data_IF_925688755904
#
_entry.id   IF_925688755904
#
_cell.length_a   1.000
_cell.length_b   1.000
_cell.length_c   1.000
_cell.angle_alpha   90.00
_cell.angle_beta   90.00
_cell.angle_gamma   90.00
#
_symmetry.space_group_name_H-M   'P 1'
#
loop_
_entity.id
_entity.type
_entity.pdbx_description
1 polymer ?
#
# COMPACT_ATOMS: atom_id res chain seq x y z
N UNK A 1 32.37 12.35 8.88
CA UNK A 1 31.48 12.30 7.78
C UNK A 1 32.36 13.74 7.10
N UNK A 2 32.81 14.99 7.91
CA UNK A 2 33.04 16.70 7.33
C UNK A 2 34.43 16.35 7.92
N UNK A 3 34.80 15.02 8.60
CA UNK A 3 36.50 15.03 9.12
C UNK A 3 36.85 13.97 7.95
N UNK A 4 36.36 13.20 7.19
CA UNK A 4 36.05 12.48 6.18
C UNK A 4 36.12 12.90 4.62
N UNK A 5 35.61 14.00 4.72
CA UNK A 5 36.04 14.32 3.22
C UNK A 5 34.55 13.56 2.42
N UNK A 6 33.50 13.59 2.94
CA UNK A 6 32.24 12.21 2.54
C UNK A 6 31.85 13.88 1.76
N UNK A 7 31.59 13.55 0.01
CA UNK A 7 30.40 14.13 -0.84
C UNK A 7 29.15 13.62 -0.12
N UNK A 8 28.28 15.55 -0.60
CA UNK A 8 26.87 15.07 -0.19
C UNK A 8 25.52 14.13 -0.44
N UNK A 9 26.26 13.63 -1.28
CA UNK A 9 25.56 12.34 -2.32
C UNK A 9 26.05 10.83 -1.10
N UNK A 10 27.46 10.97 -0.95
CA UNK A 10 28.23 10.03 0.22
C UNK A 10 27.34 9.74 1.63
N UNK A 11 27.31 11.04 2.02
CA UNK A 11 26.55 11.29 3.47
C UNK A 11 25.05 10.67 3.34
N UNK A 12 23.93 11.50 2.55
CA UNK A 12 23.09 10.99 1.69
C UNK A 12 22.81 9.44 1.92
N UNK A 13 23.58 8.75 0.81
CA UNK A 13 23.24 6.78 0.81
C UNK A 13 23.78 5.93 2.19
N UNK A 14 24.74 6.76 2.61
CA UNK A 14 25.76 5.72 3.63
C UNK A 14 25.19 6.09 4.79
N UNK A 15 24.84 7.25 5.25
CA UNK A 15 24.67 7.75 6.73
C UNK A 15 22.65 7.81 6.54
N UNK A 16 22.86 8.98 6.19
CA UNK A 16 21.06 9.37 5.59
C UNK A 16 20.02 8.23 5.99
N UNK A 17 20.04 7.43 4.66
CA UNK A 17 19.35 6.42 4.30
C UNK A 17 19.53 5.29 5.35
N UNK A 18 20.49 4.68 5.72
CA UNK A 18 20.83 3.51 6.72
C UNK A 18 20.26 3.59 7.97
N UNK A 19 20.70 5.46 8.82
CA UNK A 19 19.96 5.71 9.67
C UNK A 19 18.45 5.67 9.58
N UNK A 20 17.48 6.39 8.90
CA UNK A 20 15.91 6.38 8.33
C UNK A 20 15.87 5.06 8.37
N UNK A 21 16.35 3.85 7.85
CA UNK A 21 15.80 2.56 7.13
C UNK A 21 14.24 2.14 7.97
N UNK A 22 14.44 2.08 9.33
CA UNK A 22 13.42 1.86 10.24
C UNK A 22 12.42 1.95 9.86
N UNK A 23 12.35 3.78 9.87
CA UNK A 23 11.04 4.36 9.58
C UNK A 23 10.22 4.49 8.20
N UNK A 24 11.73 4.22 6.97
CA UNK A 24 11.57 4.09 5.73
C UNK A 24 10.46 2.28 6.24
N UNK A 25 10.91 1.58 6.44
CA UNK A 25 10.25 0.40 6.32
C UNK A 25 8.85 0.51 7.19
N UNK A 26 9.10 1.54 8.28
CA UNK A 26 7.47 1.18 8.79
C UNK A 26 6.73 1.97 7.95
N UNK A 27 7.13 3.56 7.77
CA UNK A 27 6.17 3.86 6.72
C UNK A 27 5.84 3.34 4.95
N UNK A 28 6.83 2.74 4.92
CA UNK A 28 6.41 1.91 3.40
C UNK A 28 5.28 0.91 3.54
N UNK A 29 5.90 0.34 5.20
CA UNK A 29 4.24 -0.76 4.98
C UNK A 29 2.82 -0.19 5.24
N UNK A 30 2.96 0.86 5.73
CA UNK A 30 1.77 1.47 5.96
C UNK A 30 0.84 1.92 4.82
N UNK A 31 1.94 2.48 4.09
CA UNK A 31 1.34 3.24 2.55
C UNK A 31 1.03 2.04 1.61
N UNK A 32 1.82 1.47 1.51
CA UNK A 32 1.33 -0.27 1.27
C UNK A 32 0.14 -0.99 1.40
N UNK A 33 -0.33 -0.87 2.48
CA UNK A 33 -1.66 -0.73 3.04
C UNK A 33 -2.68 -0.31 2.73
N UNK A 34 -2.42 1.71 2.66
CA UNK A 34 -3.45 2.07 2.32
C UNK A 34 -3.38 2.83 0.91
N UNK A 35 -2.68 2.27 -0.07
CA UNK A 35 -2.58 2.19 -1.46
C UNK A 35 -3.34 1.12 -2.06
N UNK A 36 -3.31 -0.28 -1.05
CA UNK A 36 -4.21 -0.85 -1.62
C UNK A 36 -5.87 -0.71 -1.73
N UNK A 37 -5.86 0.60 -0.96
CA UNK A 37 -7.20 0.82 -0.71
C UNK A 37 -8.20 1.92 -1.13
N UNK A 38 -7.16 3.18 -2.14
CA UNK A 38 -7.00 3.67 -2.90
C UNK A 38 -7.94 3.34 -3.61
N UNK A 39 -9.78 3.65 -3.47
CA UNK A 39 -10.66 3.74 -4.26
C UNK A 39 -10.79 4.86 -5.13
N UNK A 40 -11.34 6.38 -4.44
CA UNK A 40 -11.56 7.43 -5.36
C UNK A 40 -10.63 7.63 -6.07
N UNK A 41 -9.05 7.67 -6.18
CA UNK A 41 -8.12 7.87 -7.45
C UNK A 41 -8.42 7.54 -8.55
N UNK A 42 -8.34 5.88 -8.25
CA UNK A 42 -8.07 5.23 -9.68
C UNK A 42 -9.55 5.24 -10.26
N UNK A 43 -10.71 5.51 -9.24
CA UNK A 43 -12.35 5.56 -10.07
C UNK A 43 -12.01 6.77 -11.07
N UNK A 44 -11.68 7.93 -10.32
CA UNK A 44 -11.84 9.08 -10.76
C UNK A 44 -10.80 9.58 -12.16
N UNK A 45 -9.93 8.96 -12.58
CA UNK A 45 -8.92 9.07 -13.34
C UNK A 45 -8.60 8.09 -14.23
N UNK A 46 -8.56 6.85 -13.87
CA UNK A 46 -9.26 5.82 -14.51
C UNK A 46 -10.54 4.88 -14.66
N UNK A 47 -11.28 4.63 -13.85
CA UNK A 47 -12.03 3.71 -13.71
C UNK A 47 -11.51 2.12 -13.71
N UNK A 48 -10.55 1.76 -13.70
CA UNK A 48 -9.93 0.82 -13.63
C UNK A 48 -9.42 0.72 -15.08
N UNK A 49 -9.74 1.37 -15.76
CA UNK A 49 -8.89 1.13 -17.64
C UNK A 49 -7.77 0.86 -17.69
N UNK A 50 -7.36 0.84 -19.48
CA UNK A 50 -7.95 0.34 -20.24
C UNK A 50 -8.27 -1.50 -20.00
N UNK A 51 -9.35 -2.01 -19.89
CA UNK A 51 -9.71 -3.48 -19.86
C UNK A 51 -8.97 -4.21 -18.77
N UNK A 52 -9.21 -3.40 -17.94
CA UNK A 52 -8.97 -3.47 -16.35
C UNK A 52 -6.84 -3.70 -15.44
N UNK A 53 -6.64 -2.77 -16.72
CA UNK A 53 -5.03 -2.60 -16.68
C UNK A 53 -4.51 -1.78 -15.09
N UNK A 54 -5.22 -1.29 -14.99
CA UNK A 54 -5.61 -0.02 -13.39
C UNK A 54 -6.36 -0.62 -12.41
N UNK A 55 -6.88 -1.69 -12.25
CA UNK A 55 -7.72 -2.05 -11.40
C UNK A 55 -7.56 -2.80 -10.47
N UNK A 56 -7.90 -2.20 -9.15
CA UNK A 56 -7.35 -2.54 -7.85
C UNK A 56 -8.79 -3.61 -7.58
N UNK A 57 -8.86 -4.34 -6.13
CA UNK A 57 -9.78 -5.05 -5.73
C UNK A 57 -10.76 -4.42 -5.34
N UNK A 58 -10.37 -2.66 -4.55
CA UNK A 58 -11.50 -1.67 -3.97
C UNK A 58 -12.99 -1.50 -5.67
N UNK A 59 -11.75 -0.91 -6.72
CA UNK A 59 -13.09 -0.74 -7.69
C UNK A 59 -13.50 -1.99 -8.62
N UNK A 60 -13.09 -3.40 -8.41
CA UNK A 60 -13.16 -4.72 -9.21
C UNK A 60 -14.57 -4.36 -7.87
N UNK A 61 -14.65 -4.67 -6.56
CA UNK A 61 -15.69 -4.75 -5.79
C UNK A 61 -16.53 -4.06 -6.11
N UNK A 62 -16.46 -2.34 -6.32
CA UNK A 62 -17.43 -1.23 -6.72
C UNK A 62 -18.29 -1.88 -8.07
N UNK A 63 -17.45 -2.00 -8.80
CA UNK A 63 -17.97 -2.71 -10.23
C UNK A 63 -19.13 -3.53 -10.01
N UNK A 64 -18.74 -4.67 -9.27
CA UNK A 64 -19.79 -5.85 -8.88
C UNK A 64 -20.78 -5.49 -8.35
N UNK A 65 -20.77 -4.75 -7.29
CA UNK A 65 -21.35 -3.83 -6.07
C UNK A 65 -22.65 -2.98 -7.37
N UNK A 66 -22.12 -2.11 -7.81
CA UNK A 66 -23.13 -1.11 -8.23
C UNK A 66 -22.86 -1.02 -10.14
N UNK A 67 -22.28 -2.04 -10.75
CA UNK A 67 -22.32 -1.94 -12.17
C UNK A 67 -23.20 -3.54 -12.86
N UNK A 68 -22.68 -4.49 -11.98
CA UNK A 68 -22.81 -5.82 -12.81
C UNK A 68 -24.41 -5.90 -11.70
N UNK A 69 -24.31 -5.27 -10.49
CA UNK A 69 -25.51 -5.64 -9.49
C UNK A 69 -25.31 -7.18 -8.87
N UNK A 70 -24.29 -7.19 -8.80
CA UNK A 70 -23.42 -8.57 -8.14
C UNK A 70 -23.15 -8.35 -7.05
N UNK A 71 -24.44 -8.12 -5.74
CA UNK A 71 -24.19 -7.85 -4.43
C UNK A 71 -23.16 -9.30 -3.25
N UNK A 72 -23.81 -10.82 -3.95
CA UNK A 72 -22.54 -11.39 -3.60
C UNK A 72 -21.71 -11.73 -3.40
N UNK A 73 -21.08 -11.46 -5.05
CA UNK A 73 -19.85 -11.48 -5.26
C UNK A 73 -19.12 -10.25 -4.57
N UNK A 74 -19.71 -9.09 -4.79
CA UNK A 74 -19.14 -8.00 -4.21
C UNK A 74 -18.71 -8.10 -2.59
N UNK A 75 -19.97 -9.01 -1.88
CA UNK A 75 -19.44 -9.26 -0.60
C UNK A 75 -18.76 -10.27 -0.13
N UNK A 76 -18.41 -11.42 -1.02
CA UNK A 76 -17.31 -12.56 -1.16
C UNK A 76 -15.96 -11.46 -1.60
N UNK A 77 -15.76 -10.37 -2.26
CA UNK A 77 -14.14 -9.78 -2.61
C UNK A 77 -14.27 -8.60 -0.90
N UNK A 78 -14.73 -7.99 -0.80
CA UNK A 78 -15.44 -7.00 0.28
C UNK A 78 -14.31 -8.01 1.79
N UNK A 79 -14.84 -9.03 1.70
CA UNK A 79 -14.66 -10.04 2.87
C UNK A 79 -12.97 -10.45 2.52
N UNK A 80 -12.33 -10.45 1.25
CA UNK A 80 -11.26 -11.04 1.20
C UNK A 80 -10.50 -9.91 1.38
N UNK A 81 -10.70 -8.54 0.94
CA UNK A 81 -9.94 -7.40 0.74
C UNK A 81 -9.63 -7.28 2.46
N UNK A 82 -10.65 -7.55 3.24
CA UNK A 82 -10.71 -7.39 4.68
C UNK A 82 -9.86 -8.27 5.16
N UNK A 83 -9.73 -9.70 4.84
CA UNK A 83 -8.86 -10.53 5.49
C UNK A 83 -7.01 -10.05 5.08
N UNK A 84 -7.13 -9.85 3.78
CA UNK A 84 -5.67 -9.64 3.69
C UNK A 84 -5.37 -8.05 4.35
N UNK A 85 -6.33 -7.28 4.58
CA UNK A 85 -6.13 -6.11 5.54
C UNK A 85 -5.75 -6.60 6.62
N UNK A 86 -6.58 -7.30 7.25
CA UNK A 86 -5.94 -7.63 8.74
C UNK A 86 -5.01 -8.44 8.65
N UNK A 87 -4.48 -9.14 7.77
CA UNK A 87 -3.64 -10.22 8.08
C UNK A 87 -1.66 -9.14 7.51
N UNK A 88 -2.08 -7.98 7.13
CA UNK A 88 -1.02 -7.02 6.59
C UNK A 88 -0.84 -6.04 7.90
N UNK A 89 -2.32 -5.98 9.03
CA UNK A 89 -1.94 -5.07 9.76
C UNK A 89 -1.62 -6.29 11.28
N UNK A 90 -2.02 -7.03 11.40
CA UNK A 90 -1.18 -8.21 12.57
C UNK A 90 0.32 -8.59 11.99
N UNK A 91 0.94 -8.30 10.51
CA UNK A 91 2.05 -8.60 10.23
C UNK A 91 2.84 -7.18 10.47
N UNK A 92 2.40 -5.95 10.48
CA UNK A 92 2.69 -4.60 10.80
C UNK A 92 3.18 -4.41 12.65
N UNK A 93 1.88 -4.89 13.08
CA UNK A 93 2.04 -4.95 14.91
C UNK A 93 3.27 -5.63 15.38
N UNK A 94 3.40 -7.03 14.73
CA UNK A 94 3.59 -8.25 15.52
C UNK A 94 5.58 -7.91 14.80
N UNK A 95 5.84 -7.15 13.49
CA UNK A 95 7.10 -6.58 13.34
C UNK A 95 7.65 -5.15 14.18
N UNK A 96 6.55 -4.73 14.12
CA UNK A 96 6.72 -3.21 15.32
C UNK A 96 6.88 -3.90 16.78
N UNK A 97 6.02 -4.72 17.38
CA UNK A 97 6.24 -4.91 19.04
C UNK A 97 7.45 -6.04 18.90
N UNK A 98 8.29 -6.55 18.11
CA UNK A 98 9.55 -6.81 17.90
C UNK A 98 10.38 -6.19 17.85
N UNK A 99 10.75 -5.31 18.09
CA UNK A 99 11.55 -3.88 18.45
C UNK A 99 11.19 -2.83 19.51
#
# INVERSE_FOLDING_TARGET
>A
ADIDGAKAYQKLIFITIPQLMPIIISISLLDFIWTMQVFPLIWITTGGGPIYSTEVLSTYTYKLAFSSYNLSQASASAVVILLISLGLTLFYIRYQKAR
#
